data_IF_665657620864
#
_entry.id   IF_665657620864
#
_cell.length_a   1.000
_cell.length_b   1.000
_cell.length_c   1.000
_cell.angle_alpha   90.00
_cell.angle_beta   90.00
_cell.angle_gamma   90.00
#
_symmetry.space_group_name_H-M   'P 1'
#
loop_
_entity.id
_entity.type
_entity.pdbx_description
1 polymer ?
#
# COMPACT_ATOMS: atom_id res chain seq x y z
N UNK A 1 10.68 19.01 9.76
CA UNK A 1 10.77 18.75 8.97
C UNK A 1 9.26 17.84 8.85
N UNK A 2 8.50 17.93 7.87
CA UNK A 2 6.78 18.04 8.76
C UNK A 2 6.97 16.23 8.37
N UNK A 3 6.22 15.44 10.00
CA UNK A 3 5.79 14.26 9.98
C UNK A 3 4.37 14.62 8.93
N UNK A 4 4.20 14.39 7.73
CA UNK A 4 3.34 13.98 6.92
C UNK A 4 2.13 13.18 7.57
N UNK A 5 1.11 14.03 7.32
CA UNK A 5 -0.19 13.41 8.24
C UNK A 5 -0.35 11.84 7.47
N UNK A 6 -1.07 11.02 8.51
CA UNK A 6 -1.72 9.68 8.11
C UNK A 6 -2.65 10.21 7.09
N UNK A 7 -1.54 9.74 5.44
CA UNK A 7 -2.77 9.08 4.30
C UNK A 7 -4.44 9.02 4.72
N UNK A 8 -4.79 9.85 5.06
CA UNK A 8 -6.25 9.57 4.47
C UNK A 8 -6.65 9.23 3.08
N UNK A 9 -6.36 8.17 2.80
CA UNK A 9 -6.72 7.94 1.28
C UNK A 9 -7.72 7.21 1.10
N UNK A 10 -8.98 6.81 0.18
CA UNK A 10 -9.53 5.55 -0.01
C UNK A 10 -9.01 4.76 -0.81
N UNK A 11 -9.08 3.31 -0.33
CA UNK A 11 -8.84 2.46 -1.30
C UNK A 11 -9.23 1.86 -2.32
N UNK A 12 -8.89 1.91 -3.71
CA UNK A 12 -9.71 0.92 -4.58
C UNK A 12 -9.25 -0.32 -5.25
N UNK A 13 -9.70 -1.06 -5.59
CA UNK A 13 -8.78 -2.11 -5.93
C UNK A 13 -9.94 -3.09 -7.19
N UNK A 14 -9.49 -3.41 -8.22
CA UNK A 14 -10.07 -4.21 -9.46
C UNK A 14 -10.46 -5.44 -9.07
N UNK A 15 -11.61 -6.06 -9.07
CA UNK A 15 -11.88 -7.48 -9.55
C UNK A 15 -10.92 -8.53 -9.35
N UNK A 16 -10.43 -8.16 -10.60
CA UNK A 16 -9.19 -9.48 -11.18
C UNK A 16 -7.87 -8.75 -10.43
N UNK A 17 -7.83 -7.80 -9.67
CA UNK A 17 -6.42 -8.03 -8.76
C UNK A 17 -6.89 -8.34 -7.82
N UNK A 18 -7.69 -8.27 -7.14
CA UNK A 18 -8.27 -9.12 -5.93
C UNK A 18 -8.01 -10.19 -5.81
N UNK A 19 -8.69 -10.78 -7.03
CA UNK A 19 -8.85 -12.42 -7.04
C UNK A 19 -7.74 -12.72 -7.06
N UNK A 20 -6.20 -12.31 -8.15
CA UNK A 20 -4.76 -12.23 -7.91
C UNK A 20 -4.42 -12.30 -6.10
N UNK A 21 -4.87 -11.74 -5.79
CA UNK A 21 -3.92 -11.23 -4.42
C UNK A 21 -4.22 -12.55 -3.65
N UNK A 22 -6.00 -12.85 -3.56
CA UNK A 22 -5.99 -14.09 -2.73
C UNK A 22 -5.64 -15.32 -3.49
N UNK A 23 -5.94 -15.58 -4.36
CA UNK A 23 -5.33 -16.80 -5.16
C UNK A 23 -3.73 -17.06 -5.62
N UNK A 24 -3.21 -16.01 -5.81
CA UNK A 24 -1.57 -16.21 -6.62
C UNK A 24 -0.78 -15.71 -5.11
N UNK A 25 -1.33 -14.68 -4.05
CA UNK A 25 -0.53 -14.46 -3.04
C UNK A 25 -0.54 -14.64 -1.72
N UNK A 26 -2.36 -15.18 -1.49
CA UNK A 26 -2.57 -15.49 0.11
C UNK A 26 -2.52 -14.00 0.49
N UNK A 27 -2.84 -13.29 -0.44
CA UNK A 27 -2.84 -12.03 0.58
C UNK A 27 -4.72 -11.28 0.71
N UNK A 28 -5.18 -11.13 2.13
CA UNK A 28 -7.00 -10.45 1.70
C UNK A 28 -6.05 -8.85 1.60
N UNK A 29 -7.49 -8.11 1.49
CA UNK A 29 -7.52 -6.97 1.40
C UNK A 29 -6.88 -6.20 2.49
N UNK A 30 -7.74 -6.40 3.65
CA UNK A 30 -7.54 -6.00 4.88
C UNK A 30 -6.53 -5.88 5.28
N UNK A 31 -5.47 -7.04 4.98
CA UNK A 31 -4.00 -7.27 5.21
C UNK A 31 -2.78 -6.12 4.86
N UNK A 32 -3.73 -5.35 3.49
CA UNK A 32 -2.84 -4.40 2.62
C UNK A 32 -3.22 -3.00 3.47
N UNK A 33 -4.28 -3.29 3.95
CA UNK A 33 -5.05 -1.78 4.43
C UNK A 33 -4.19 -1.97 5.86
N UNK A 34 -3.86 -2.55 6.37
CA UNK A 34 -2.86 -2.98 7.87
C UNK A 34 -1.83 -2.18 7.75
N UNK A 35 -1.47 -2.89 6.38
CA UNK A 35 0.04 -2.93 6.08
C UNK A 35 0.54 -1.24 5.65
N UNK A 36 -0.95 -0.41 4.99
CA UNK A 36 -0.53 1.15 4.78
C UNK A 36 -1.19 2.18 6.08
N UNK A 37 -2.13 1.71 6.70
CA UNK A 37 -2.52 2.55 7.72
C UNK A 37 -2.67 2.43 9.07
N UNK A 38 -1.69 1.05 9.38
CA UNK A 38 -1.82 0.91 10.72
C UNK A 38 -0.41 0.56 11.24
N UNK A 39 0.61 -0.13 10.13
CA UNK A 39 2.10 -0.18 10.61
C UNK A 39 2.92 1.69 10.90
N UNK A 40 3.12 2.00 12.03
CA UNK A 40 4.19 2.95 12.16
C UNK A 40 5.35 3.02 11.28
N UNK A 41 5.70 2.12 10.80
CA UNK A 41 6.73 2.43 9.96
C UNK A 41 6.91 2.23 8.42
N UNK A 42 5.54 2.58 8.16
CA UNK A 42 5.29 2.17 6.58
C UNK A 42 6.04 3.50 5.80
N UNK A 43 6.92 2.89 5.39
CA UNK A 43 7.35 4.07 3.93
C UNK A 43 7.12 3.59 2.61
N UNK A 44 7.23 4.53 1.60
CA UNK A 44 6.82 4.31 0.17
C UNK A 44 8.48 4.99 -0.67
N UNK A 45 8.39 4.00 -1.68
CA UNK A 45 9.65 4.57 -2.60
C UNK A 45 8.92 4.68 -3.80
N UNK A 46 8.88 6.05 -4.79
CA UNK A 46 8.39 6.17 -5.88
C UNK A 46 8.97 5.61 -6.72
N UNK A 47 8.30 5.48 -7.76
CA UNK A 47 8.84 4.67 -9.15
C UNK A 47 7.85 5.42 -10.27
N UNK A 48 8.15 6.37 -11.35
CA UNK A 48 7.34 6.80 -12.30
C UNK A 48 5.97 7.44 -11.86
N UNK A 49 4.67 7.18 -11.86
CA UNK A 49 3.70 7.34 -11.15
C UNK A 49 3.22 6.85 -10.35
N UNK A 50 4.15 5.92 -9.93
CA UNK A 50 3.67 4.31 -8.97
C UNK A 50 4.07 4.11 -7.15
N UNK A 51 3.82 4.10 -6.53
CA UNK A 51 4.30 4.23 -5.11
C UNK A 51 4.19 2.76 -4.51
N UNK A 52 5.60 2.20 -4.02
CA UNK A 52 6.01 0.78 -3.80
C UNK A 52 6.13 0.78 -2.15
N UNK A 53 4.84 0.99 -1.69
CA UNK A 53 4.82 0.79 0.06
C UNK A 53 5.06 -0.69 0.53
N UNK A 54 6.36 -0.52 1.89
CA UNK A 54 6.69 -0.99 2.65
C UNK A 54 5.92 -0.65 3.51
N UNK A 55 5.26 -2.16 4.44
CA UNK A 55 4.51 -2.26 5.73
C UNK A 55 4.94 -3.31 5.75
N UNK A 56 4.34 -4.14 7.28
CA UNK A 56 4.07 -4.97 8.34
C UNK A 56 2.47 -5.17 8.55
N UNK A 57 1.93 -6.40 8.36
CA UNK A 57 0.72 -6.50 9.18
C UNK A 57 0.73 -6.88 10.71
N UNK A 58 -0.58 -6.47 11.29
CA UNK A 58 -0.63 -7.29 12.89
C UNK A 58 0.12 -8.88 12.84
N UNK A 59 -0.21 -9.46 12.43
CA UNK A 59 0.44 -10.76 12.02
C UNK A 59 1.73 -10.88 11.87
N UNK A 60 2.49 -9.91 11.51
CA UNK A 60 4.24 -9.51 11.31
C UNK A 60 4.24 -10.05 9.48
N UNK A 61 3.41 -10.22 9.39
CA UNK A 61 3.57 -10.39 7.54
C UNK A 61 3.96 -9.22 6.64
N UNK A 62 5.41 -9.20 6.49
CA UNK A 62 5.73 -8.11 5.80
C UNK A 62 5.68 -7.87 4.33
N UNK A 63 4.78 -6.90 3.74
CA UNK A 63 4.26 -6.70 2.44
C UNK A 63 4.75 -5.57 1.90
N UNK A 64 5.41 -6.07 0.47
CA UNK A 64 5.35 -5.03 -0.71
C UNK A 64 4.21 -5.06 -1.35
N UNK A 65 3.41 -3.30 -1.67
CA UNK A 65 2.57 -3.11 -1.95
C UNK A 65 3.19 -2.10 -2.80
N UNK A 66 2.11 -2.54 -4.46
CA UNK A 66 2.53 -1.36 -5.40
C UNK A 66 0.92 -0.90 -5.78
N UNK A 67 1.09 0.77 -5.38
CA UNK A 67 -0.43 1.46 -5.51
C UNK A 67 0.19 2.26 -6.82
N UNK A 68 -0.99 3.24 -7.45
CA UNK A 68 -1.29 4.39 -8.40
C UNK A 68 -1.81 5.02 -7.72
N UNK A 69 -1.99 6.33 -7.31
CA UNK A 69 -2.64 7.85 -7.25
C UNK A 69 -3.36 7.76 -7.77
N UNK A 70 -4.64 7.83 -8.03
CA UNK A 70 -5.39 8.54 -9.25
C UNK A 70 -5.84 9.94 -9.48
N UNK A 71 -6.24 10.10 -10.61
CA UNK A 71 -6.11 11.83 -10.64
C UNK A 71 -7.55 12.31 -10.23
N UNK A 72 -7.83 13.30 -10.15
CA UNK A 72 -9.34 13.75 -9.80
C UNK A 72 -10.10 13.52 -10.95
N UNK A 73 -9.81 13.83 -12.07
CA UNK A 73 -10.32 13.17 -13.15
C UNK A 73 -11.38 11.88 -13.28
N UNK A 74 -10.11 10.61 -12.97
CA UNK A 74 -10.35 9.23 -12.69
C UNK A 74 -11.26 9.33 -11.28
N UNK A 75 -11.32 9.98 -10.18
CA UNK A 75 -11.99 9.87 -9.00
C UNK A 75 -13.26 10.44 -9.45
N UNK A 76 -13.34 11.51 -9.98
CA UNK A 76 -14.53 11.96 -10.72
C UNK A 76 -15.64 11.10 -11.68
N UNK A 77 -14.62 10.35 -12.41
CA UNK A 77 -15.45 9.07 -13.22
C UNK A 77 -15.66 7.66 -12.71
N UNK A 78 -15.28 7.92 -11.51
CA UNK A 78 -15.76 6.73 -10.66
C UNK A 78 -16.67 7.06 -9.76
N UNK A 79 -17.51 8.46 -9.78
CA UNK A 79 -18.59 8.79 -8.52
C UNK A 79 -18.24 9.42 -7.55
N UNK A 80 -16.86 9.40 -6.72
CA UNK A 80 -16.29 9.71 -5.74
C UNK A 80 -15.74 11.13 -5.43
N UNK A 81 -16.11 11.90 -4.30
CA UNK A 81 -16.20 13.20 -3.91
C UNK A 81 -14.89 13.87 -4.05
N UNK A 82 -14.50 14.73 -4.94
CA UNK A 82 -12.73 15.20 -4.75
C UNK A 82 -11.90 16.09 -3.53
N UNK A 83 -12.32 15.18 -2.30
CA UNK A 83 -12.19 15.57 -1.30
C UNK A 83 -10.96 14.84 -0.54
N UNK A 84 -10.65 13.79 -1.19
CA UNK A 84 -9.86 12.60 -0.31
C UNK A 84 -8.85 12.13 -1.82
N UNK A 85 -7.96 11.88 -1.28
CA UNK A 85 -6.86 11.30 -1.96
C UNK A 85 -7.40 10.09 -2.25
N UNK A 86 -7.26 9.55 -3.33
CA UNK A 86 -7.34 7.91 -3.68
C UNK A 86 -6.39 7.28 -4.18
N UNK A 87 -6.34 5.89 -3.58
CA UNK A 87 -5.08 5.00 -4.00
C UNK A 87 -5.81 4.04 -4.66
N UNK A 88 -4.79 3.46 -5.76
CA UNK A 88 -5.51 2.21 -6.69
C UNK A 88 -4.21 1.15 -6.39
N UNK A 89 -4.72 -0.05 -5.76
CA UNK A 89 -3.89 -0.88 -5.49
C UNK A 89 -3.30 -1.29 -7.24
N UNK A 90 -3.05 -1.69 -7.41
CA UNK A 90 -1.86 -2.72 -8.80
C UNK A 90 -1.72 -4.34 -8.10
N UNK A 91 -1.20 -4.34 -7.31
CA UNK A 91 -0.44 -5.51 -6.92
C UNK A 91 -0.38 -5.86 -4.94
N UNK A 92 -0.15 -6.79 -4.14
CA UNK A 92 0.47 -6.84 -2.80
C UNK A 92 1.49 -8.11 -3.29
N UNK A 93 2.23 -8.52 -2.46
CA UNK A 93 2.89 -9.67 -2.40
C UNK A 93 4.28 -9.78 -0.91
N UNK A 94 4.50 -10.59 -0.90
CA UNK A 94 5.14 -10.60 0.52
C UNK A 94 6.88 -10.10 0.34
N UNK A 95 7.28 -9.35 0.88
CA UNK A 95 8.34 -8.44 1.00
C UNK A 95 9.68 -10.18 0.78
N UNK A 96 11.01 -10.09 0.24
CA UNK A 96 11.93 -10.45 0.01
C UNK A 96 12.82 -10.51 1.19
N UNK A 97 14.04 -11.43 1.18
CA UNK A 97 14.82 -11.45 2.28
C UNK A 97 15.12 -9.65 2.36
N UNK A 98 15.66 -9.45 0.88
CA UNK A 98 16.52 -8.19 0.91
C UNK A 98 15.77 -7.17 1.38
N UNK A 99 14.30 -6.81 0.93
CA UNK A 99 13.77 -6.18 0.88
C UNK A 99 13.14 -5.76 2.62
N UNK A 100 13.18 -6.94 3.18
CA UNK A 100 12.89 -7.20 4.86
C UNK A 100 13.71 -6.68 5.40
N UNK A 101 15.30 -7.30 5.23
CA UNK A 101 16.55 -6.71 5.44
C UNK A 101 16.30 -4.88 5.43
N UNK A 102 15.82 -4.08 4.69
CA UNK A 102 16.16 -2.79 4.10
C UNK A 102 14.77 -2.42 5.25
N UNK A 103 13.44 -3.13 5.15
CA UNK A 103 12.49 -2.24 6.14
C UNK A 103 12.80 -2.75 7.27
N UNK A 104 13.68 -3.84 8.13
CA UNK A 104 13.92 -3.58 9.37
C UNK A 104 15.04 -2.68 9.46
N UNK A 105 16.13 -2.46 8.76
CA UNK A 105 17.40 -1.33 9.26
C UNK A 105 16.39 -0.12 9.40
N UNK A 106 15.40 0.48 8.45
CA UNK A 106 14.53 1.60 8.58
C UNK A 106 13.60 1.49 9.90
N UNK A 107 13.19 0.60 10.28
CA UNK A 107 12.70 0.60 11.30
C UNK A 107 13.19 0.86 13.11
N UNK A 108 15.45 0.72 13.18
CA UNK A 108 16.11 0.22 13.55
C UNK A 108 16.38 -0.47 14.56
N UNK A 109 15.36 -1.68 14.00
CA UNK A 109 15.56 -3.25 14.62
C UNK A 109 16.87 -4.12 14.38
N UNK A 110 18.01 -3.63 13.36
CA UNK A 110 19.49 -4.09 12.65
C UNK A 110 20.51 -3.11 12.92
#
# INVERSE_FOLDING_TARGET
MGRGKVFQCEVTISSGVREKLLKKHNIEIWEVEEAIYDDPHTFSITYRDCYFIYGQTFSGRYLLILIRLLSSEEVTKLGFKQRINFIKIITARDMNKNQRKMYNKKRGII
#
